data_IF_745382369367
#
_entry.id   IF_745382369367
#
_cell.length_a   1.000
_cell.length_b   1.000
_cell.length_c   1.000
_cell.angle_alpha   90.00
_cell.angle_beta   90.00
_cell.angle_gamma   90.00
#
_symmetry.space_group_name_H-M   'P 1'
#
loop_
_entity.id
_entity.type
_entity.pdbx_description
1 polymer ?
#
# COMPACT_ATOMS: atom_id res chain seq x y z
N UNK A 1 23.30 -2.58 -4.37
CA UNK A 1 21.50 -3.08 -3.85
C UNK A 1 21.40 -1.91 -3.00
N UNK A 2 21.20 -1.78 -1.75
CA UNK A 2 20.91 -1.29 -0.56
C UNK A 2 20.84 0.51 -1.28
N UNK A 3 21.72 1.18 -2.10
CA UNK A 3 20.75 2.38 -2.24
C UNK A 3 19.39 2.17 -3.62
N UNK A 4 19.66 0.81 -4.16
CA UNK A 4 18.15 0.69 -5.49
C UNK A 4 16.70 0.79 -4.06
N UNK A 5 17.78 -0.01 -3.29
CA UNK A 5 15.99 -0.05 -2.25
C UNK A 5 15.54 0.98 -1.71
N UNK A 6 16.62 1.38 -1.20
CA UNK A 6 16.30 3.07 -0.47
C UNK A 6 15.24 4.09 -1.66
N UNK A 7 15.85 3.96 -2.89
CA UNK A 7 15.88 4.52 -3.70
C UNK A 7 14.17 4.32 -4.44
N UNK A 8 13.70 3.07 -4.43
CA UNK A 8 12.55 2.32 -4.36
C UNK A 8 12.03 3.02 -3.29
N UNK A 9 11.86 2.98 -2.10
CA UNK A 9 11.60 3.30 -1.05
C UNK A 9 11.08 5.02 -1.05
N UNK A 10 11.74 5.78 -1.46
CA UNK A 10 11.54 6.91 -1.78
C UNK A 10 10.95 7.16 -2.69
N UNK A 11 10.69 6.61 -3.93
CA UNK A 11 9.35 6.59 -4.88
C UNK A 11 8.59 6.06 -4.37
N UNK A 12 8.15 5.09 -3.88
CA UNK A 12 6.73 4.66 -2.80
C UNK A 12 6.20 5.19 -2.58
N UNK A 13 6.96 5.54 -1.45
CA UNK A 13 6.60 7.55 -0.50
C UNK A 13 6.41 8.19 -1.28
N UNK A 14 6.50 8.13 -2.23
CA UNK A 14 5.87 9.83 -2.97
C UNK A 14 4.49 9.41 -3.83
N UNK A 15 4.89 8.03 -4.23
CA UNK A 15 3.67 7.00 -4.78
C UNK A 15 2.31 7.26 -3.59
N UNK A 16 2.49 6.84 -2.13
CA UNK A 16 1.77 6.73 -1.45
C UNK A 16 1.18 7.97 -1.14
N UNK A 17 2.00 9.39 -0.88
CA UNK A 17 1.08 10.98 -0.53
C UNK A 17 0.45 11.35 -1.97
N UNK A 18 0.60 11.08 -3.31
CA UNK A 18 0.01 11.50 -4.67
C UNK A 18 -1.34 10.16 -4.24
N UNK A 19 -1.52 9.60 -3.90
CA UNK A 19 -2.32 8.09 -3.87
C UNK A 19 -2.96 8.59 -2.45
N UNK A 20 -2.72 9.42 -1.54
CA UNK A 20 -3.16 10.10 -0.23
C UNK A 20 -4.12 10.84 -1.00
N UNK A 21 -3.67 12.27 -1.63
CA UNK A 21 -3.69 13.08 -2.66
C UNK A 21 -5.58 12.84 -3.53
N UNK A 22 -5.16 11.54 -4.24
CA UNK A 22 -6.16 11.33 -5.06
C UNK A 22 -7.52 10.54 -4.49
N UNK A 23 -7.63 10.27 -3.11
CA UNK A 23 -8.43 9.74 -2.29
C UNK A 23 -9.80 10.88 -1.77
N UNK A 24 -9.54 11.90 -1.80
CA UNK A 24 -10.46 13.12 -1.96
C UNK A 24 -11.50 12.97 -2.56
N UNK A 25 -11.63 12.53 -3.36
CA UNK A 25 -12.84 12.19 -4.98
C UNK A 25 -13.72 10.54 -3.86
N UNK A 26 -13.24 9.61 -3.57
CA UNK A 26 -13.56 8.41 -3.02
C UNK A 26 -15.17 8.72 -1.61
N UNK A 27 -16.07 7.92 -1.38
CA UNK A 27 -16.90 7.97 -0.95
C UNK A 27 -16.63 7.95 1.05
N UNK A 28 -15.52 7.79 0.95
CA UNK A 28 -14.87 7.81 2.60
C UNK A 28 -13.30 8.07 2.80
N UNK A 29 -13.19 9.19 2.19
CA UNK A 29 -12.24 9.53 2.20
C UNK A 29 -10.77 9.54 3.27
N UNK A 30 -11.52 9.72 4.46
CA UNK A 30 -10.29 10.00 5.74
C UNK A 30 -10.03 8.66 5.96
N UNK A 31 -10.19 7.88 5.80
CA UNK A 31 -10.00 6.14 5.60
C UNK A 31 -8.99 5.77 4.70
N UNK A 32 -9.18 6.26 3.69
CA UNK A 32 -8.24 5.63 2.32
C UNK A 32 -7.19 6.52 2.52
N UNK A 33 -7.23 8.12 2.61
CA UNK A 33 -5.84 9.23 3.42
C UNK A 33 -5.28 8.27 4.62
N UNK A 34 -5.69 7.56 5.64
CA UNK A 34 -4.87 7.78 6.73
C UNK A 34 -4.34 6.59 6.55
N UNK A 35 -5.18 5.70 5.42
CA UNK A 35 -4.23 4.10 5.35
C UNK A 35 -3.06 4.58 4.54
N UNK A 36 -2.78 5.24 3.60
CA UNK A 36 -2.01 6.10 2.69
C UNK A 36 -0.81 6.47 3.08
N UNK A 37 -1.27 7.20 4.38
CA UNK A 37 -0.55 8.03 5.37
C UNK A 37 0.75 7.28 6.09
N UNK A 38 -0.26 6.23 6.64
CA UNK A 38 0.68 5.33 7.67
C UNK A 38 1.18 4.71 6.45
N UNK A 39 1.31 3.96 5.53
CA UNK A 39 2.17 3.44 4.28
C UNK A 39 3.13 4.43 3.72
N UNK A 40 2.70 6.01 3.90
CA UNK A 40 4.33 6.71 3.40
C UNK A 40 4.94 6.84 4.66
N UNK A 41 4.94 6.80 6.16
CA UNK A 41 5.32 6.95 7.54
C UNK A 41 6.00 5.46 7.35
N UNK A 42 5.58 4.50 7.21
CA UNK A 42 6.16 2.86 7.18
C UNK A 42 7.26 3.27 6.09
N UNK A 43 7.42 3.49 4.61
CA UNK A 43 7.92 3.55 3.63
C UNK A 43 9.49 4.46 4.22
N UNK A 44 9.27 5.69 4.79
CA UNK A 44 9.83 6.42 4.81
C UNK A 44 10.96 6.33 5.86
N UNK A 45 10.19 5.77 7.09
CA UNK A 45 10.73 4.73 8.33
C UNK A 45 11.85 3.84 7.66
N UNK A 46 11.29 3.03 6.78
CA UNK A 46 12.44 1.82 5.93
C UNK A 46 13.28 2.58 5.45
N UNK A 47 12.91 4.15 4.40
CA UNK A 47 14.31 4.83 3.99
C UNK A 47 15.32 5.23 4.97
N UNK A 48 14.95 5.48 6.08
CA UNK A 48 15.50 6.11 7.14
C UNK A 48 16.77 4.96 8.32
N UNK A 49 15.98 3.51 7.95
CA UNK A 49 16.39 2.24 9.09
C UNK A 49 15.93 2.50 10.18
N UNK A 50 14.53 3.76 10.43
CA UNK A 50 14.02 3.51 11.55
C UNK A 50 12.57 2.59 11.65
N UNK A 51 12.53 1.66 11.20
CA UNK A 51 11.75 0.56 11.01
C UNK A 51 11.84 -0.27 11.40
N UNK A 52 11.10 -1.09 12.47
CA UNK A 52 11.81 -2.52 12.38
C UNK A 52 11.15 -3.55 11.62
N UNK A 53 11.12 -4.89 11.27
CA UNK A 53 10.30 -5.84 10.69
C UNK A 53 9.13 -6.18 10.41
N UNK A 54 8.45 -6.26 11.94
CA UNK A 54 7.29 -6.56 11.83
C UNK A 54 6.31 -5.39 11.68
N UNK A 55 6.68 -3.96 11.65
CA UNK A 55 5.80 -3.08 11.56
C UNK A 55 4.77 -3.26 9.71
N UNK A 56 6.62 -3.39 8.57
CA UNK A 56 6.03 -3.24 7.20
C UNK A 56 5.48 -4.78 7.07
N UNK A 57 5.51 -5.96 7.89
CA UNK A 57 5.24 -6.94 7.70
C UNK A 57 3.43 -6.96 8.41
N UNK A 58 3.22 -6.24 9.62
CA UNK A 58 1.89 -6.78 10.29
C UNK A 58 0.77 -5.85 9.06
N UNK A 59 2.11 -4.52 8.62
CA UNK A 59 0.58 -3.72 7.50
C UNK A 59 0.54 -4.13 6.64
N UNK A 60 1.51 -4.82 5.63
CA UNK A 60 1.24 -5.46 4.72
C UNK A 60 -0.02 -6.78 4.58
N UNK A 61 0.14 -7.53 6.28
CA UNK A 61 -1.07 -8.35 6.30
C UNK A 61 -2.53 -7.72 6.21
N UNK A 62 -2.66 -6.68 6.91
CA UNK A 62 -3.75 -6.10 7.24
C UNK A 62 -3.89 -5.59 5.98
N UNK A 63 -3.10 -4.94 5.04
CA UNK A 63 -3.41 -4.56 3.62
C UNK A 63 -3.90 -5.34 2.92
N UNK A 64 -3.48 -6.92 3.02
CA UNK A 64 -3.65 -8.23 2.03
C UNK A 64 -5.25 -8.31 2.85
N UNK A 65 -4.94 -8.57 3.72
CA UNK A 65 -6.62 -8.96 4.67
C UNK A 65 -7.85 -7.88 3.95
N UNK A 66 -7.62 -6.61 3.96
CA UNK A 66 -8.27 -5.64 3.29
C UNK A 66 -8.40 -6.06 1.76
N UNK A 67 -7.76 -6.34 1.02
CA UNK A 67 -7.99 -6.82 -0.13
C UNK A 67 -8.86 -7.60 -0.43
N UNK A 68 -9.05 -8.65 -0.10
CA UNK A 68 -9.62 -9.91 -0.13
C UNK A 68 -11.21 -9.52 0.44
N UNK A 69 -11.09 -8.55 1.71
CA UNK A 69 -12.38 -8.15 2.00
C UNK A 69 -13.25 -7.14 1.04
N UNK A 70 -12.48 -6.04 0.14
CA UNK A 70 -13.35 -5.77 -0.41
C UNK A 70 -12.99 -5.66 -1.75
N UNK A 71 -12.61 -7.21 -2.24
CA UNK A 71 -12.53 -8.02 -3.25
C UNK A 71 -14.48 -8.01 -3.93
N UNK A 72 -14.57 -7.38 -5.06
CA UNK A 72 -16.28 -7.14 -5.80
C UNK A 72 -16.60 -8.11 -5.72
N UNK A 73 -18.11 -8.49 -5.62
CA UNK A 73 -18.46 -9.65 -6.57
C UNK A 73 -18.36 -10.06 -7.98
N UNK A 74 -18.24 -8.93 -8.28
CA UNK A 74 -18.09 -9.26 -9.93
C UNK A 74 -17.10 -8.40 -10.39
N UNK A 75 -16.48 -8.67 -10.50
CA UNK A 75 -15.04 -7.29 -11.79
C UNK A 75 -15.43 -7.23 -13.32
N UNK A 76 -15.85 -5.86 -12.61
CA UNK A 76 -16.18 -5.10 -13.84
C UNK A 76 -14.79 -4.27 -14.88
N UNK A 77 -13.60 -4.33 -13.88
CA UNK A 77 -12.24 -3.26 -14.43
C UNK A 77 -12.47 -2.04 -13.40
N UNK A 78 -11.81 -1.21 -13.63
CA UNK A 78 -11.34 -0.04 -13.40
C UNK A 78 -11.68 1.34 -14.07
N UNK A 79 -12.33 1.44 -15.19
CA UNK A 79 -13.14 2.48 -15.90
C UNK A 79 -14.64 2.76 -15.53
N UNK A 80 -14.59 3.67 -14.60
CA UNK A 80 -16.05 4.73 -14.35
C UNK A 80 -16.68 4.49 -15.67
N UNK A 81 -18.25 4.27 -15.92
CA UNK A 81 -18.90 3.82 -17.40
C UNK A 81 -19.50 2.85 -17.44
N UNK A 82 -18.27 1.88 -17.03
CA UNK A 82 -18.40 0.54 -17.82
C UNK A 82 -19.36 -0.84 -17.04
N UNK A 83 -19.95 -0.35 -16.14
CA UNK A 83 -20.18 -1.72 -15.21
C UNK A 83 -21.29 -0.72 -13.67
N UNK A 84 -21.29 -1.73 -12.71
CA UNK A 84 -21.90 -0.75 -11.76
C UNK A 84 -20.95 -0.04 -11.12
N UNK A 85 -21.07 0.87 -10.90
CA UNK A 85 -19.88 1.88 -10.56
C UNK A 85 -19.59 1.40 -8.69
N UNK A 86 -20.07 1.09 -8.02
CA UNK A 86 -19.45 -0.02 -7.04
C UNK A 86 -18.92 -1.02 -6.83
N UNK A 87 -19.41 -1.86 -7.63
CA UNK A 87 -17.69 -3.11 -8.19
C UNK A 87 -16.55 -1.99 -8.61
N UNK A 88 -16.60 -1.22 -9.28
CA UNK A 88 -15.46 -0.28 -9.92
C UNK A 88 -14.66 0.59 -8.39
N UNK A 89 -15.35 0.96 -7.82
CA UNK A 89 -14.74 1.48 -7.25
C UNK A 89 -14.19 0.35 -5.41
N UNK A 90 -14.95 -0.63 -5.58
CA UNK A 90 -14.50 -1.68 -4.51
C UNK A 90 -13.17 -2.26 -5.27
N UNK A 91 -13.18 -2.48 -6.46
CA UNK A 91 -12.22 -3.07 -7.63
C UNK A 91 -10.92 -2.29 -7.42
N UNK A 92 -11.23 -0.55 -7.72
CA UNK A 92 -9.90 -0.02 -7.53
C UNK A 92 -8.99 0.38 -5.68
N UNK A 93 -10.53 0.18 -4.92
CA UNK A 93 -9.66 -0.03 -3.21
C UNK A 93 -8.89 -1.11 -2.95
N UNK A 94 -9.61 -2.13 -3.29
CA UNK A 94 -8.74 -3.62 -2.90
C UNK A 94 -7.45 -3.50 -3.76
N UNK A 95 -7.18 -3.50 -5.15
CA UNK A 95 -6.08 -3.18 -5.80
C UNK A 95 -4.88 -2.77 -5.30
N UNK A 96 -5.83 -0.92 -4.58
CA UNK A 96 -4.89 -0.27 -4.06
C UNK A 96 -4.43 -0.64 -2.88
N UNK A 97 -4.52 -1.54 -2.04
CA UNK A 97 -4.36 -2.19 -1.19
C UNK A 97 -3.58 -4.17 -1.04
N UNK A 98 -3.71 -4.33 -2.09
CA UNK A 98 -2.99 -5.27 -2.90
C UNK A 98 -1.42 -4.41 -2.91
N UNK A 99 -1.28 -3.90 -3.91
CA UNK A 99 -0.06 -2.92 -4.71
C UNK A 99 0.54 -2.89 -2.96
N UNK A 100 -0.16 -2.15 -2.08
CA UNK A 100 0.04 -1.82 -0.43
C UNK A 100 0.93 -2.36 0.26
N UNK A 101 0.10 -4.07 0.10
CA UNK A 101 0.34 -5.29 1.07
C UNK A 101 1.53 -5.46 0.39
N UNK A 102 2.00 -5.52 -1.64
CA UNK A 102 2.90 -5.91 -1.73
C UNK A 102 4.36 -5.31 -1.64
N UNK A 103 4.14 -3.74 -1.52
CA UNK A 103 5.46 -3.24 -1.31
C UNK A 103 6.07 -2.97 0.11
N UNK A 104 5.13 -3.33 1.36
CA UNK A 104 5.13 -3.51 2.50
C UNK A 104 6.01 -4.98 2.93
N UNK A 105 4.93 -5.97 2.21
CA UNK A 105 6.25 -7.08 2.34
C UNK A 105 7.94 -7.20 1.68
N UNK A 106 7.88 -6.60 0.75
CA UNK A 106 8.91 -6.37 0.04
C UNK A 106 10.21 -5.34 0.79
N UNK A 107 9.54 -4.52 1.54
CA UNK A 107 10.70 -3.96 2.82
C UNK A 107 10.68 -4.70 3.87
N UNK A 108 9.55 -5.54 4.29
CA UNK A 108 9.86 -6.21 5.32
C UNK A 108 10.94 -7.39 5.06
N UNK A 109 10.60 -7.97 4.29
CA UNK A 109 11.61 -9.26 3.74
C UNK A 109 12.87 -8.00 3.52
N UNK A 110 13.37 -7.54 2.55
CA UNK A 110 14.51 -6.79 2.90
C UNK A 110 14.98 -6.31 4.02
N UNK A 111 14.23 -5.91 5.33
CA UNK A 111 14.69 -5.80 6.49
C UNK A 111 15.40 -7.21 7.10
N UNK A 112 14.37 -7.97 7.01
CA UNK A 112 14.94 -9.54 7.64
C UNK A 112 16.45 -9.95 6.66
N UNK A 113 16.41 -9.80 5.90
CA UNK A 113 17.49 -10.28 5.12
C UNK A 113 18.83 -9.56 5.82
N UNK A 114 18.63 -8.25 5.35
CA UNK A 114 19.45 -7.55 6.11
C UNK A 114 19.92 -7.85 7.98
N UNK A 115 19.13 -8.03 8.47
CA UNK A 115 19.33 -8.12 9.47
C UNK A 115 20.63 -9.87 9.96
N UNK A 116 19.91 -10.75 9.15
CA UNK A 116 20.45 -11.96 9.27
C UNK A 116 21.78 -11.85 8.64
N UNK A 117 22.76 -11.11 8.05
CA UNK A 117 23.71 -10.73 7.36
C UNK A 117 24.68 -9.60 8.37
N UNK A 118 24.50 -8.84 9.08
CA UNK A 118 25.21 -8.41 10.26
C UNK A 118 25.61 -9.22 11.55
#
# INVERSE_FOLDING_TARGET
>A
MEKVFKFSGSIFSVLFLITAGLQYNDPDPALWISIYLIATVVTLGYVFNKVSFFIPAIFGVLALIGFFYLMPETFEGFTIGQGDIKNIEEAREAFGLLITAIVMFMFALRIRFKNKSS
#
